data_IF_979171200437
#
_entry.id   IF_979171200437
#
_cell.length_a   1.000
_cell.length_b   1.000
_cell.length_c   1.000
_cell.angle_alpha   90.00
_cell.angle_beta   90.00
_cell.angle_gamma   90.00
#
_symmetry.space_group_name_H-M   'P 1'
#
loop_
_entity.id
_entity.type
_entity.pdbx_description
1 polymer ?
#
# COMPACT_ATOMS: atom_id res chain seq x y z
N UNK A 1 5.04 20.00 35.21
CA UNK A 1 5.31 20.37 33.69
C UNK A 1 5.86 18.72 33.54
N UNK A 2 4.96 18.38 32.48
CA UNK A 2 5.66 16.86 31.86
C UNK A 2 5.98 17.33 30.55
N UNK A 3 7.67 17.00 30.42
CA UNK A 3 7.93 17.33 28.77
C UNK A 3 7.40 15.83 28.18
N UNK A 4 6.72 16.18 27.58
CA UNK A 4 6.43 15.24 26.12
C UNK A 4 7.21 15.33 24.52
N UNK A 5 6.87 13.77 24.01
CA UNK A 5 7.02 14.02 22.92
C UNK A 5 6.00 14.49 22.11
N UNK A 6 6.31 15.31 21.00
CA UNK A 6 5.25 15.98 19.88
C UNK A 6 4.52 14.91 18.96
N UNK A 7 3.21 14.61 19.52
CA UNK A 7 2.75 13.27 18.67
C UNK A 7 2.87 13.53 16.44
N UNK A 8 3.49 14.73 16.43
CA UNK A 8 3.53 14.94 14.81
C UNK A 8 5.20 14.62 14.74
N UNK A 9 5.90 15.39 15.20
CA UNK A 9 7.16 15.51 14.97
C UNK A 9 8.46 15.22 15.94
N UNK A 10 7.71 14.10 16.85
CA UNK A 10 8.71 13.33 17.75
C UNK A 10 9.65 14.27 18.85
N UNK A 11 9.87 16.09 18.97
CA UNK A 11 10.70 16.36 19.36
C UNK A 11 9.96 16.61 20.83
N UNK A 12 11.32 16.99 21.93
CA UNK A 12 10.61 16.92 23.09
C UNK A 12 10.40 18.31 23.48
N UNK A 13 8.94 18.78 23.95
CA UNK A 13 8.24 19.81 24.18
C UNK A 13 7.21 19.99 25.60
N UNK A 14 6.70 20.98 26.23
CA UNK A 14 5.97 21.21 27.01
C UNK A 14 4.60 20.61 26.59
N UNK A 15 3.76 20.02 27.82
CA UNK A 15 2.80 19.68 27.48
C UNK A 15 1.63 21.03 27.60
N UNK A 16 2.40 21.69 27.93
CA UNK A 16 1.57 23.22 28.45
C UNK A 16 1.66 24.41 27.22
N UNK A 17 2.86 23.78 25.77
CA UNK A 17 3.03 24.86 24.77
C UNK A 17 2.08 25.17 23.70
N UNK A 18 1.36 26.25 23.42
CA UNK A 18 -0.07 26.25 22.67
C UNK A 18 0.40 25.45 21.58
N UNK A 19 1.48 25.79 20.75
CA UNK A 19 1.77 25.47 19.66
C UNK A 19 3.12 24.69 19.86
N UNK A 20 3.71 23.61 18.89
CA UNK A 20 5.11 23.35 19.29
C UNK A 20 6.46 24.02 18.13
N UNK A 21 7.18 24.19 18.42
CA UNK A 21 8.13 25.29 17.77
C UNK A 21 8.88 24.41 17.05
N UNK A 22 8.58 23.10 16.57
CA UNK A 22 9.21 22.35 15.70
C UNK A 22 8.56 22.17 14.31
N UNK A 23 6.97 21.96 14.57
CA UNK A 23 6.08 21.65 13.27
C UNK A 23 5.21 22.53 13.31
N UNK A 24 4.71 23.27 14.09
CA UNK A 24 3.50 24.04 14.50
C UNK A 24 2.56 23.40 15.14
N UNK A 25 1.78 22.70 15.05
CA UNK A 25 0.90 21.88 15.79
C UNK A 25 0.41 22.40 17.02
N UNK A 26 -0.49 22.16 17.31
CA UNK A 26 -1.42 22.98 18.58
C UNK A 26 -1.23 21.88 19.52
N UNK A 27 -0.70 21.74 20.65
CA UNK A 27 -0.61 20.93 21.98
C UNK A 27 -1.75 20.97 23.16
N UNK A 28 -1.41 22.52 23.68
CA UNK A 28 -2.43 22.41 24.14
C UNK A 28 -3.96 22.57 24.54
N UNK A 29 -4.35 21.26 25.28
CA UNK A 29 -5.67 21.26 24.57
C UNK A 29 -5.99 20.09 24.01
N UNK A 30 -5.39 19.57 22.64
CA UNK A 30 -5.48 19.11 21.72
C UNK A 30 -5.18 17.44 21.90
N UNK A 31 -4.33 17.38 22.99
CA UNK A 31 -3.67 15.88 23.42
C UNK A 31 -4.33 15.30 24.33
N UNK A 32 -4.17 13.93 24.44
CA UNK A 32 -4.15 12.81 25.36
C UNK A 32 -3.05 12.13 25.83
N UNK A 33 -3.37 11.53 27.09
CA UNK A 33 -2.16 10.74 27.40
C UNK A 33 -3.25 9.43 27.33
N UNK A 34 -3.00 8.23 26.58
CA UNK A 34 -3.03 6.99 26.81
C UNK A 34 -3.09 6.37 28.02
N UNK A 35 -4.58 5.58 28.90
CA UNK A 35 -4.50 5.15 29.99
C UNK A 35 -3.77 3.24 30.19
N UNK A 36 -3.95 3.02 28.82
CA UNK A 36 -3.34 2.15 28.80
C UNK A 36 -1.65 1.84 28.32
N UNK A 37 -1.32 2.69 27.32
CA UNK A 37 0.50 2.50 27.46
C UNK A 37 1.12 4.12 27.94
N UNK A 38 0.41 4.67 28.02
CA UNK A 38 0.64 6.38 28.63
C UNK A 38 1.19 7.22 27.72
N UNK A 39 1.47 7.07 25.62
CA UNK A 39 1.64 7.17 25.10
C UNK A 39 0.63 8.66 24.88
N UNK A 40 0.91 9.57 24.17
CA UNK A 40 0.64 11.34 23.84
C UNK A 40 0.18 11.14 22.95
N UNK A 41 -1.15 11.30 22.68
CA UNK A 41 -1.63 11.31 21.26
C UNK A 41 -2.84 12.33 21.41
N UNK A 42 -3.32 13.08 19.78
CA UNK A 42 -4.11 13.95 19.38
C UNK A 42 -5.87 13.20 19.48
N UNK A 43 -6.75 14.09 20.44
CA UNK A 43 -8.05 13.84 21.04
C UNK A 43 -8.62 13.64 19.98
N UNK A 44 -8.72 13.86 18.68
CA UNK A 44 -9.39 13.80 17.35
C UNK A 44 -9.00 12.25 16.95
N UNK A 45 -8.11 11.41 17.50
CA UNK A 45 -8.14 10.12 16.68
C UNK A 45 -9.31 9.39 18.23
N UNK A 46 -9.65 8.36 17.06
CA UNK A 46 -10.78 7.53 17.86
C UNK A 46 -10.25 6.55 18.38
N UNK A 47 -9.06 6.11 18.32
CA UNK A 47 -8.10 5.16 19.12
C UNK A 47 -6.88 5.18 19.58
N UNK A 48 -6.25 4.86 20.62
CA UNK A 48 -4.53 5.18 20.52
C UNK A 48 -3.73 4.41 19.59
N UNK A 49 -3.01 5.04 18.94
CA UNK A 49 -2.46 5.03 18.01
C UNK A 49 -1.04 3.54 18.14
N UNK A 50 -0.46 3.71 19.48
CA UNK A 50 0.46 2.83 19.85
C UNK A 50 -0.40 1.62 20.33
N UNK A 51 -1.26 1.65 21.28
CA UNK A 51 -1.90 0.25 21.53
C UNK A 51 -3.39 0.25 21.11
N UNK A 52 -4.23 0.61 19.96
CA UNK A 52 -5.31 0.52 19.73
C UNK A 52 -6.53 0.32 20.82
N UNK A 53 -6.18 1.45 22.02
CA UNK A 53 -7.07 1.57 23.48
C UNK A 53 -8.07 2.89 22.51
N UNK A 54 -9.30 2.29 22.65
CA UNK A 54 -10.24 3.39 22.36
C UNK A 54 -10.52 4.48 22.86
N UNK A 55 -9.73 5.65 22.91
CA UNK A 55 -10.03 6.97 22.90
C UNK A 55 -11.62 7.55 23.65
N UNK A 56 -11.92 7.08 24.71
CA UNK A 56 -12.72 7.20 25.76
C UNK A 56 -13.29 8.45 25.97
N UNK A 57 -14.10 9.17 25.01
CA UNK A 57 -14.91 11.02 25.05
C UNK A 57 -16.02 10.63 26.02
N UNK A 58 -15.84 10.60 27.05
CA UNK A 58 -16.62 11.10 28.38
C UNK A 58 -16.97 12.67 28.63
N UNK A 59 -17.54 12.74 27.96
CA UNK A 59 -18.60 14.20 28.15
C UNK A 59 -19.52 14.00 27.38
N UNK A 60 -20.95 13.20 28.00
CA UNK A 60 -21.89 12.57 28.10
C UNK A 60 -22.39 12.42 29.64
N UNK A 61 -22.90 13.50 30.25
CA UNK A 61 -23.62 13.98 31.35
C UNK A 61 -25.27 13.42 30.87
N UNK A 62 -26.08 12.66 30.70
CA UNK A 62 -27.45 12.12 31.63
C UNK A 62 -28.56 13.38 30.82
N UNK A 63 -28.91 12.96 29.86
CA UNK A 63 -30.61 12.13 30.30
C UNK A 63 -31.51 11.67 29.20
N UNK A 64 -32.21 10.20 29.10
CA UNK A 64 -33.37 10.57 29.07
C UNK A 64 -34.15 9.44 27.74
N UNK A 65 -34.98 8.95 28.18
CA UNK A 65 -35.23 7.53 27.31
C UNK A 65 -35.93 8.04 26.27
N UNK A 66 -36.17 7.34 25.35
CA UNK A 66 -37.73 6.37 24.51
C UNK A 66 -37.50 6.73 23.33
N UNK A 67 -37.36 5.49 22.74
CA UNK A 67 -37.98 4.67 21.39
C UNK A 67 -38.22 5.77 20.36
N UNK A 68 -37.92 4.48 19.14
CA UNK A 68 -38.73 5.00 17.89
C UNK A 68 -38.59 5.62 16.67
N UNK A 69 -37.76 5.83 15.87
CA UNK A 69 -38.31 5.27 14.71
C UNK A 69 -37.89 6.75 13.51
N UNK A 70 -37.95 6.39 12.31
CA UNK A 70 -37.71 6.96 10.86
C UNK A 70 -36.80 8.10 10.16
N UNK A 71 -36.27 7.55 9.21
CA UNK A 71 -35.98 8.04 8.14
C UNK A 71 -36.30 10.12 8.22
N UNK A 72 -35.17 10.74 7.89
CA UNK A 72 -35.74 11.59 6.93
C UNK A 72 -34.18 12.65 6.85
N UNK A 73 -33.86 12.30 5.23
CA UNK A 73 -32.92 13.26 4.48
C UNK A 73 -33.14 14.98 4.77
N UNK A 74 -32.30 15.92 4.79
CA UNK A 74 -32.38 16.97 4.10
C UNK A 74 -31.15 17.09 3.42
N UNK A 75 -31.35 17.38 1.98
CA UNK A 75 -30.82 18.21 0.78
C UNK A 75 -31.01 19.55 1.60
N UNK A 76 -30.08 20.70 1.27
CA UNK A 76 -29.93 21.42 0.20
C UNK A 76 -28.79 22.29 0.64
N UNK A 77 -27.75 23.00 -0.52
CA UNK A 77 -27.86 24.29 -0.83
C UNK A 77 -26.04 24.45 -1.36
N UNK A 78 -26.13 24.71 -2.54
CA UNK A 78 -25.25 25.44 -3.08
C UNK A 78 -25.75 26.94 -3.52
N UNK A 79 -24.91 27.84 -2.91
CA UNK A 79 -25.36 29.07 -3.57
C UNK A 79 -24.04 29.59 -3.51
N UNK A 80 -24.11 30.24 -5.19
CA UNK A 80 -22.97 31.17 -5.71
C UNK A 80 -22.38 32.28 -5.15
N UNK A 81 -21.18 33.11 -5.35
CA UNK A 81 -20.41 33.92 -6.24
C UNK A 81 -20.57 35.13 -5.74
N UNK A 82 -19.71 36.67 -5.18
CA UNK A 82 -19.20 37.54 -5.41
C UNK A 82 -18.36 38.16 -5.76
N UNK A 83 -17.61 38.11 -6.66
CA UNK A 83 -16.33 39.35 -7.20
C UNK A 83 -15.85 40.27 -6.84
N UNK A 84 -14.61 40.51 -7.14
CA UNK A 84 -13.99 42.07 -7.71
C UNK A 84 -13.48 42.66 -6.53
N UNK A 85 -12.31 43.89 -6.43
CA UNK A 85 -11.69 43.93 -7.71
C UNK A 85 -9.98 44.51 -6.93
N UNK A 86 -9.20 44.36 -7.77
CA UNK A 86 -7.98 45.54 -7.79
C UNK A 86 -7.63 46.66 -6.77
N UNK A 87 -6.02 45.89 -6.54
CA UNK A 87 -5.13 47.32 -7.19
C UNK A 87 -3.58 47.45 -6.81
N UNK A 88 -2.79 46.51 -7.58
CA UNK A 88 -1.46 47.53 -8.28
C UNK A 88 -1.25 48.74 -7.47
N UNK A 89 -0.15 49.65 -7.41
CA UNK A 89 1.07 49.25 -8.49
C UNK A 89 2.53 49.62 -7.66
N UNK A 90 3.66 49.40 -8.20
CA UNK A 90 4.76 49.79 -8.10
C UNK A 90 6.20 49.76 -6.92
N UNK A 91 6.80 49.12 -7.10
CA UNK A 91 8.43 49.10 -6.74
C UNK A 91 8.57 50.60 -7.34
N UNK A 92 9.69 50.80 -5.86
CA UNK A 92 11.25 50.93 -6.79
C UNK A 92 12.33 50.63 -5.71
N UNK A 93 13.26 50.15 -6.50
CA UNK A 93 14.60 49.89 -5.42
C UNK A 93 15.33 50.74 -4.60
N UNK A 94 16.61 50.41 -4.01
CA UNK A 94 17.64 50.94 -3.39
C UNK A 94 17.62 50.57 -1.87
N UNK A 95 18.81 50.15 -1.74
CA UNK A 95 19.37 50.18 -0.32
C UNK A 95 20.36 48.91 -0.18
N UNK A 96 21.53 49.50 -0.20
CA UNK A 96 22.50 48.54 0.18
C UNK A 96 23.15 49.12 1.64
N UNK A 97 23.84 47.32 2.09
CA UNK A 97 25.04 47.83 3.40
C UNK A 97 24.41 48.58 4.24
N UNK A 98 25.42 48.60 5.66
CA UNK A 98 26.10 47.40 5.99
C UNK A 98 26.33 47.16 8.12
N UNK A 99 27.27 46.16 8.25
CA UNK A 99 27.70 46.79 9.40
C UNK A 99 29.62 45.86 9.21
N UNK A 100 30.26 46.97 8.74
CA UNK A 100 31.96 46.79 9.00
C UNK A 100 32.41 46.76 10.19
N UNK A 101 33.47 46.48 10.65
CA UNK A 101 33.60 46.77 11.79
C UNK A 101 35.70 46.51 11.35
N UNK A 102 36.33 47.94 11.37
CA UNK A 102 37.30 47.66 10.87
C UNK A 102 38.41 48.65 12.32
N UNK A 103 39.77 47.69 12.40
CA UNK A 103 40.70 48.28 13.21
C UNK A 103 40.72 49.47 12.96
N UNK A 104 41.70 51.20 13.60
CA UNK A 104 42.51 50.65 14.77
C UNK A 104 42.39 52.32 15.66
N UNK A 105 43.57 52.75 16.27
CA UNK A 105 43.92 54.02 16.63
C UNK A 105 45.15 54.63 16.48
N UNK A 106 45.99 55.16 15.99
CA UNK A 106 47.18 55.76 16.19
C UNK A 106 47.01 57.49 16.93
N UNK A 107 48.19 58.13 17.66
CA UNK A 107 48.17 59.05 18.14
C UNK A 107 47.42 59.63 19.53
N UNK A 108 48.55 60.57 20.06
CA UNK A 108 49.64 61.50 20.56
C UNK A 108 50.09 61.62 21.75
N UNK A 109 51.38 62.23 21.87
CA UNK A 109 51.81 63.01 22.67
C UNK A 109 52.88 62.88 23.61
N UNK A 110 54.33 62.80 23.40
CA UNK A 110 55.50 63.48 24.40
C UNK A 110 55.87 63.13 26.03
N UNK A 111 57.12 62.99 25.64
CA UNK A 111 58.17 63.37 26.75
C UNK A 111 58.92 62.53 27.93
N UNK A 112 59.77 62.61 27.96
CA UNK A 112 61.01 62.30 28.76
C UNK A 112 61.73 61.58 29.57
N UNK A 113 62.92 60.81 30.35
CA UNK A 113 64.19 61.36 29.86
C UNK A 113 65.17 60.06 30.37
N UNK A 114 66.33 59.83 29.76
CA UNK A 114 67.58 59.60 30.88
C UNK A 114 67.41 58.00 31.19
N UNK A 115 68.68 56.94 30.58
CA UNK A 115 69.96 57.50 30.62
C UNK A 115 70.81 56.27 30.14
N UNK A 116 71.95 56.15 29.15
CA UNK A 116 73.06 55.37 28.85
C UNK A 116 73.52 55.42 29.71
N UNK A 117 75.00 54.53 30.22
CA UNK A 117 75.96 54.10 29.30
C UNK A 117 76.46 52.46 29.26
N UNK A 118 77.52 52.38 28.76
CA UNK A 118 78.23 52.62 27.60
C UNK A 118 79.06 51.21 26.62
N UNK A 119 79.44 51.60 25.64
CA UNK A 119 79.95 50.89 24.60
C UNK A 119 81.38 50.43 24.38
N UNK A 120 81.52 49.23 23.54
CA UNK A 120 82.89 48.65 23.44
C UNK A 120 83.13 47.94 21.88
N UNK A 121 84.08 48.16 21.15
CA UNK A 121 83.70 48.22 19.85
C UNK A 121 84.11 46.94 18.91
N UNK A 122 83.27 47.18 17.62
CA UNK A 122 83.86 46.88 16.34
C UNK A 122 84.58 45.42 15.90
N UNK A 123 83.93 44.56 14.73
CA UNK A 123 84.67 44.04 13.51
C UNK A 123 83.62 43.54 12.40
N UNK A 124 83.97 44.48 11.65
CA UNK A 124 82.95 44.18 10.60
C UNK A 124 84.23 42.96 9.73
N UNK A 125 83.74 41.48 9.45
CA UNK A 125 84.29 41.21 8.32
C UNK A 125 83.34 40.23 7.47
N UNK A 126 83.62 40.04 5.91
CA UNK A 126 83.02 39.39 5.30
C UNK A 126 82.63 38.43 4.69
N UNK A 127 81.62 37.25 5.07
CA UNK A 127 82.07 36.30 5.30
C UNK A 127 80.45 35.81 4.58
N UNK A 128 80.69 35.40 3.09
CA UNK A 128 79.61 35.44 2.15
C UNK A 128 78.65 33.58 2.93
N UNK A 129 79.51 33.22 3.19
CA UNK A 129 79.28 31.46 4.01
C UNK A 129 77.77 31.80 4.84
N UNK A 130 78.21 32.62 5.45
CA UNK A 130 76.94 33.30 6.99
C UNK A 130 75.68 33.54 6.17
N UNK A 131 75.85 34.18 5.25
CA UNK A 131 74.31 33.89 3.93
C UNK A 131 73.85 33.08 3.93
N UNK A 132 75.20 32.14 3.13
CA UNK A 132 74.73 30.85 2.68
C UNK A 132 74.04 29.71 3.42
N UNK A 133 74.45 29.74 4.87
CA UNK A 133 73.70 28.85 5.90
C UNK A 133 72.84 29.46 6.48
N UNK A 134 72.11 30.96 6.31
CA UNK A 134 70.96 31.13 6.95
C UNK A 134 69.89 31.08 5.64
N UNK A 135 70.17 30.83 4.21
CA UNK A 135 69.68 30.88 3.27
C UNK A 135 69.25 29.12 3.55
N UNK A 136 69.97 28.46 3.27
CA UNK A 136 69.87 27.31 3.52
C UNK A 136 68.79 26.53 4.42
N UNK A 137 69.12 27.06 5.99
CA UNK A 137 67.78 26.89 6.78
C UNK A 137 66.51 27.76 6.76
N UNK A 138 66.25 28.35 5.83
CA UNK A 138 64.75 29.37 5.42
C UNK A 138 64.71 28.71 4.36
N UNK A 139 65.63 27.40 3.29
CA UNK A 139 64.75 26.56 2.39
C UNK A 139 64.28 25.68 2.85
N UNK A 140 65.14 25.11 3.91
CA UNK A 140 64.84 23.99 4.82
C UNK A 140 62.99 23.88 6.01
N UNK A 141 62.84 25.20 6.15
CA UNK A 141 61.96 26.37 7.11
C UNK A 141 60.96 26.30 6.20
N UNK A 142 61.08 26.64 4.71
CA UNK A 142 59.86 26.68 3.82
C UNK A 142 59.79 25.16 3.72
N UNK A 143 60.62 24.13 3.01
CA UNK A 143 60.33 22.81 2.68
C UNK A 143 59.45 22.14 3.47
N UNK A 144 59.98 21.75 4.80
CA UNK A 144 59.14 21.63 6.18
C UNK A 144 57.54 22.46 5.95
N UNK A 145 57.50 23.70 6.18
CA UNK A 145 56.50 23.99 5.85
C UNK A 145 55.30 23.94 5.06
N UNK A 146 56.12 23.74 3.65
CA UNK A 146 55.56 23.39 2.16
C UNK A 146 55.16 21.55 2.22
N UNK A 147 55.86 20.83 3.39
CA UNK A 147 55.57 19.64 3.37
C UNK A 147 54.30 19.48 4.48
N UNK A 148 54.18 20.37 5.24
CA UNK A 148 53.19 20.31 6.37
C UNK A 148 51.80 20.95 6.23
N UNK A 149 51.98 22.16 5.09
CA UNK A 149 51.00 22.76 4.39
C UNK A 149 50.23 21.41 3.30
N UNK A 150 51.02 20.76 2.70
CA UNK A 150 50.65 19.72 1.50
C UNK A 150 49.77 18.51 2.39
N UNK A 151 50.59 18.47 3.10
CA UNK A 151 50.17 17.07 3.97
C UNK A 151 48.85 17.18 4.69
N UNK A 152 48.65 18.65 5.25
CA UNK A 152 47.33 19.18 5.66
C UNK A 152 46.40 19.10 4.77
N UNK A 153 46.64 19.88 3.76
CA UNK A 153 45.41 20.33 2.50
C UNK A 153 45.18 19.01 1.58
N UNK A 154 46.21 17.61 1.80
CA UNK A 154 45.91 16.04 1.35
C UNK A 154 44.56 15.66 2.41
N UNK A 155 45.01 15.57 3.93
CA UNK A 155 44.39 15.23 4.48
C UNK A 155 42.50 15.77 4.82
N UNK A 156 42.26 16.96 4.30
CA UNK A 156 41.11 17.94 3.69
C UNK A 156 40.73 17.38 2.96
N UNK A 157 41.01 17.01 1.96
CA UNK A 157 41.14 16.83 0.24
C UNK A 157 40.02 15.33 0.54
N UNK A 158 40.94 14.66 1.23
CA UNK A 158 40.48 12.61 1.19
C UNK A 158 39.15 12.63 2.14
N UNK A 159 39.32 13.29 3.58
CA UNK A 159 38.05 13.90 3.63
C UNK A 159 36.77 14.17 2.97
N UNK A 160 36.84 15.31 2.46
CA UNK A 160 35.93 15.37 1.39
C UNK A 160 35.65 14.75 -0.04
N UNK A 161 36.81 14.07 -0.02
CA UNK A 161 36.22 12.94 -1.17
C UNK A 161 35.61 11.98 -0.49
N UNK A 162 35.76 11.23 0.43
CA UNK A 162 34.93 10.47 1.54
C UNK A 162 33.94 10.68 1.46
N UNK A 163 33.42 11.74 1.98
CA UNK A 163 32.04 12.79 2.11
C UNK A 163 31.48 12.99 0.69
N UNK A 164 31.76 13.33 0.04
CA UNK A 164 31.74 13.50 -1.69
C UNK A 164 30.82 12.02 -2.05
N UNK A 165 32.07 11.13 -2.05
CA UNK A 165 31.49 9.60 -2.18
C UNK A 165 30.00 9.13 -1.64
N UNK A 166 29.78 9.31 -0.52
CA UNK A 166 29.11 8.88 0.11
C UNK A 166 27.72 9.72 0.18
N UNK A 167 27.81 10.74 -0.82
CA UNK A 167 26.80 11.35 -0.96
C UNK A 167 25.94 11.44 -2.55
N UNK A 168 24.36 11.48 -2.19
CA UNK A 168 23.56 11.05 -3.60
C UNK A 168 23.34 12.41 -3.99
N UNK A 169 23.47 13.50 -3.26
CA UNK A 169 23.45 14.94 -3.45
C UNK A 169 24.53 15.87 -4.58
N UNK A 170 24.22 15.61 -5.90
CA UNK A 170 24.58 16.29 -7.15
C UNK A 170 25.69 17.50 -6.73
N UNK A 171 24.78 18.55 -6.13
CA UNK A 171 25.44 19.32 -5.19
C UNK A 171 26.90 19.61 -4.89
N UNK A 172 26.56 18.26 -3.53
CA UNK A 172 28.17 18.17 -2.59
C UNK A 172 29.08 17.71 -3.93
N UNK A 173 28.89 16.82 -4.85
CA UNK A 173 30.01 16.12 -6.00
C UNK A 173 30.61 17.44 -6.65
N UNK A 174 29.58 18.90 -7.09
CA UNK A 174 29.69 19.73 -8.25
C UNK A 174 30.76 20.70 -6.91
N UNK A 175 30.63 20.67 -5.76
CA UNK A 175 31.31 21.54 -5.13
C UNK A 175 32.65 20.98 -4.54
N UNK A 176 32.54 19.69 -4.70
CA UNK A 176 33.78 18.78 -4.47
C UNK A 176 34.95 19.41 -5.52
N UNK A 177 34.32 19.19 -6.95
CA UNK A 177 35.17 19.62 -8.31
C UNK A 177 36.06 20.70 -8.39
N UNK A 178 34.62 22.08 -8.06
CA UNK A 178 35.16 23.24 -7.84
C UNK A 178 36.11 23.89 -6.71
N UNK A 179 35.80 23.37 -5.92
CA UNK A 179 36.85 23.52 -4.64
C UNK A 179 38.33 22.80 -4.65
N UNK A 180 38.43 21.78 -5.28
CA UNK A 180 39.58 20.65 -5.23
C UNK A 180 40.18 20.44 -6.80
N UNK A 181 40.17 21.13 -7.62
CA UNK A 181 40.55 21.37 -9.14
C UNK A 181 42.17 20.76 -9.62
N UNK A 182 43.16 20.83 -7.98
CA UNK A 182 44.54 20.04 -8.13
C UNK A 182 43.76 18.94 -7.52
N UNK A 183 43.15 18.04 -7.00
CA UNK A 183 43.10 16.53 -6.58
C UNK A 183 43.94 15.65 -7.74
N UNK A 184 44.37 14.33 -6.87
CA UNK A 184 44.29 13.32 -7.63
C UNK A 184 43.50 13.36 -9.20
N UNK A 185 43.76 13.13 -10.25
CA UNK A 185 42.71 12.78 -11.17
C UNK A 185 41.36 11.34 -11.04
N UNK A 186 42.29 10.43 -10.50
CA UNK A 186 41.67 9.37 -9.71
C UNK A 186 40.76 9.88 -8.80
N UNK A 187 40.47 10.66 -8.16
CA UNK A 187 39.55 11.29 -7.36
C UNK A 187 38.29 12.18 -8.21
N UNK A 188 39.23 12.87 -9.53
CA UNK A 188 38.31 13.84 -9.56
C UNK A 188 37.56 12.76 -10.97
N UNK A 189 37.84 11.88 -11.27
CA UNK A 189 37.14 11.18 -12.33
C UNK A 189 35.96 10.08 -11.69
N UNK A 190 36.43 10.01 -10.36
CA UNK A 190 35.62 9.06 -9.76
C UNK A 190 34.12 10.12 -9.14
N UNK A 191 34.42 10.92 -9.17
CA UNK A 191 33.76 11.86 -8.48
C UNK A 191 32.53 12.77 -9.35
N UNK A 192 33.39 12.84 -10.66
CA UNK A 192 32.51 13.08 -11.68
C UNK A 192 32.05 12.13 -12.75
N UNK A 193 32.14 10.50 -12.30
CA UNK A 193 31.55 9.55 -12.82
C UNK A 193 30.28 9.23 -12.36
N UNK A 194 30.41 9.23 -10.47
CA UNK A 194 29.50 9.09 -9.66
C UNK A 194 28.52 10.46 -9.94
N UNK A 195 28.62 11.82 -9.81
CA UNK A 195 28.27 12.94 -10.67
C UNK A 195 27.11 12.88 -12.05
N UNK A 196 27.58 12.24 -13.04
CA UNK A 196 27.13 11.65 -14.58
C UNK A 196 26.02 10.29 -13.97
N UNK A 197 26.43 9.75 -12.93
CA UNK A 197 25.46 8.51 -12.61
C UNK A 197 24.12 8.75 -12.22
N UNK A 198 24.50 9.60 -10.80
CA UNK A 198 23.16 10.51 -10.49
C UNK A 198 22.46 11.45 -11.65
N UNK A 199 23.12 12.05 -12.65
CA UNK A 199 22.14 12.42 -13.62
C UNK A 199 21.38 11.95 -14.22
N UNK A 200 22.26 10.64 -15.01
CA UNK A 200 21.46 9.46 -15.90
C UNK A 200 20.58 8.98 -14.80
N UNK A 201 20.13 8.57 -13.69
CA UNK A 201 19.12 8.26 -12.81
C UNK A 201 18.06 9.15 -12.93
N UNK A 202 18.64 10.67 -12.60
CA UNK A 202 17.18 11.12 -12.81
C UNK A 202 16.61 12.00 -14.01
N UNK A 203 17.59 11.36 -15.03
CA UNK A 203 17.05 11.29 -16.84
C UNK A 203 16.14 10.29 -17.00
N UNK A 204 16.81 8.64 -16.61
CA UNK A 204 15.85 7.80 -16.93
C UNK A 204 14.77 7.74 -16.06
N UNK A 205 14.89 8.41 -14.77
CA UNK A 205 13.57 8.40 -13.95
C UNK A 205 12.63 9.09 -14.51
N UNK A 206 12.70 10.62 -15.56
CA UNK A 206 11.83 11.42 -15.81
C UNK A 206 11.66 10.58 -17.12
N UNK A 207 12.04 9.97 -18.10
CA UNK A 207 12.14 8.87 -19.26
C UNK A 207 11.05 8.21 -18.76
N UNK A 208 11.16 7.31 -17.81
CA UNK A 208 10.16 6.57 -17.18
C UNK A 208 8.88 7.31 -16.83
N UNK A 209 8.65 7.80 -16.12
CA UNK A 209 7.60 8.67 -15.44
C UNK A 209 6.66 9.40 -16.93
N UNK A 210 7.69 9.98 -17.49
CA UNK A 210 6.56 10.44 -18.78
C UNK A 210 6.48 9.51 -20.00
N UNK A 211 6.99 8.41 -19.76
CA UNK A 211 6.56 7.37 -20.79
C UNK A 211 4.76 6.69 -20.42
N UNK A 212 5.22 6.49 -18.38
CA UNK A 212 3.83 6.40 -17.76
C UNK A 212 3.65 4.67 -17.94
N UNK A 213 4.14 3.93 -18.50
CA UNK A 213 4.27 2.37 -18.42
C UNK A 213 4.98 1.33 -17.28
N UNK A 214 3.76 0.35 -16.91
CA UNK A 214 4.89 -0.54 -16.15
C UNK A 214 6.28 -0.71 -16.66
N UNK A 215 6.17 -1.33 -18.11
CA UNK A 215 7.48 -1.45 -18.46
C UNK A 215 8.98 -0.46 -18.31
N UNK A 216 8.28 0.70 -18.48
CA UNK A 216 9.75 1.83 -18.48
C UNK A 216 9.74 2.31 -16.87
N UNK A 217 9.23 1.81 -16.09
CA UNK A 217 9.09 1.82 -14.87
C UNK A 217 9.56 0.31 -13.99
N UNK A 218 9.75 -0.88 -14.75
CA UNK A 218 10.62 -2.19 -14.40
C UNK A 218 11.69 -1.48 -15.01
N UNK A 219 12.05 -1.55 -16.42
CA UNK A 219 13.06 -1.43 -16.88
C UNK A 219 14.21 -0.02 -15.56
N UNK A 220 13.41 1.30 -15.32
CA UNK A 220 13.70 2.29 -14.97
C UNK A 220 14.38 1.44 -12.60
N UNK A 221 13.81 0.28 -12.65
CA UNK A 221 14.19 -0.47 -11.23
C UNK A 221 15.49 -1.57 -11.43
N UNK A 222 15.30 -1.79 -12.58
CA UNK A 222 16.49 -2.66 -12.86
C UNK A 222 17.74 -2.03 -12.81
N UNK A 223 17.68 -0.73 -13.64
CA UNK A 223 18.68 -0.65 -13.86
C UNK A 223 19.35 0.94 -12.68
N UNK A 224 18.29 0.97 -11.83
CA UNK A 224 18.91 1.69 -10.72
C UNK A 224 17.96 1.34 -9.34
N UNK A 225 18.46 -0.31 -9.08
CA UNK A 225 17.78 -0.70 -7.88
C UNK A 225 17.85 -0.30 -6.53
N UNK A 226 18.59 0.75 -6.11
CA UNK A 226 19.34 1.59 -4.76
C UNK A 226 19.10 2.79 -5.29
N UNK A 227 18.38 3.29 -6.18
CA UNK A 227 17.69 4.44 -6.45
C UNK A 227 16.74 5.30 -5.17
N UNK A 228 16.63 6.62 -4.76
CA UNK A 228 15.73 7.41 -4.08
C UNK A 228 14.04 7.06 -4.56
N UNK A 229 13.91 7.15 -6.11
CA UNK A 229 12.63 6.73 -6.70
C UNK A 229 11.98 5.38 -6.40
N UNK A 230 12.76 4.35 -6.06
CA UNK A 230 12.29 3.12 -5.78
C UNK A 230 11.13 2.96 -5.84
N UNK A 231 11.17 3.28 -4.45
CA UNK A 231 9.54 3.38 -3.70
C UNK A 231 8.48 4.04 -4.45
N UNK A 232 8.45 5.21 -4.75
CA UNK A 232 7.64 5.57 -6.18
C UNK A 232 7.34 5.06 -7.12
N UNK A 233 8.74 4.56 -7.47
CA UNK A 233 8.32 3.60 -9.33
C UNK A 233 7.80 2.13 -8.83
N UNK A 234 7.72 1.47 -7.73
CA UNK A 234 6.69 0.70 -7.24
C UNK A 234 5.41 1.08 -6.58
N UNK A 235 5.11 2.42 -5.94
CA UNK A 235 3.79 2.62 -6.20
C UNK A 235 2.74 2.80 -7.25
N UNK A 236 3.90 3.82 -8.64
CA UNK A 236 3.15 3.67 -9.50
C UNK A 236 3.28 2.53 -10.53
N UNK A 237 4.45 1.62 -10.19
CA UNK A 237 3.41 -0.15 -10.58
C UNK A 237 2.10 -0.13 -9.90
N UNK A 238 2.37 -1.04 -9.24
CA UNK A 238 1.34 -1.47 -8.16
C UNK A 238 -0.03 -1.09 -8.29
N UNK A 239 -0.13 0.69 -8.74
CA UNK A 239 -1.44 1.60 -9.08
C UNK A 239 -1.48 1.30 -10.67
N UNK A 240 -0.60 0.81 -11.47
CA UNK A 240 -0.74 0.56 -12.73
C UNK A 240 -1.59 -1.01 -13.20
N UNK A 241 -1.08 -1.93 -11.95
CA UNK A 241 -1.70 -3.19 -12.23
C UNK A 241 -3.10 -3.29 -11.43
N UNK A 242 -3.39 -2.20 -10.37
CA UNK A 242 -4.50 -2.35 -9.86
C UNK A 242 -5.63 -2.00 -10.22
N UNK A 243 -5.06 -0.80 -11.38
CA UNK A 243 -6.05 0.05 -12.52
C UNK A 243 -6.13 -0.73 -13.49
N UNK A 244 -5.34 -2.13 -13.81
CA UNK A 244 -5.93 -2.90 -14.51
C UNK A 244 -6.87 -4.17 -14.10
N UNK A 245 -6.41 -4.50 -12.77
CA UNK A 245 -7.39 -5.97 -12.63
C UNK A 245 -8.45 -5.22 -11.95
N UNK A 246 -8.19 -3.60 -11.49
CA UNK A 246 -10.24 -3.77 -10.59
C UNK A 246 -11.15 -2.82 -12.24
N UNK A 247 -10.59 -2.61 -13.17
CA UNK A 247 -10.99 -1.86 -14.49
C UNK A 247 -11.30 -3.29 -14.84
N UNK A 248 -10.95 -5.03 -15.48
CA UNK A 248 -10.81 -5.60 -15.73
C UNK A 248 -12.21 -6.84 -15.35
N UNK A 249 -12.13 -6.48 -13.17
CA UNK A 249 -12.84 -7.28 -12.52
C UNK A 249 -13.50 -8.45 -12.89
N UNK A 250 -12.28 -9.52 -13.13
CA UNK A 250 -12.45 -10.94 -13.40
C UNK A 250 -11.76 -11.71 -11.90
N UNK A 251 -11.61 -12.64 -11.74
CA UNK A 251 -11.46 -13.44 -10.76
C UNK A 251 -9.72 -13.39 -11.31
N UNK A 252 -9.51 -14.24 -12.11
CA UNK A 252 -8.44 -14.08 -12.52
C UNK A 252 -7.14 -13.13 -12.72
N UNK A 253 -7.47 -11.83 -12.99
CA UNK A 253 -6.71 -10.48 -13.01
C UNK A 253 -6.86 -9.95 -11.56
N UNK A 254 -7.75 -9.97 -10.26
CA UNK A 254 -7.73 -9.69 -9.36
C UNK A 254 -6.60 -10.47 -8.44
N UNK A 255 -6.62 -11.99 -9.19
CA UNK A 255 -5.66 -13.30 -8.25
C UNK A 255 -4.93 -12.85 -8.67
N UNK A 256 -4.01 -12.43 -9.90
CA UNK A 256 -2.67 -12.08 -10.89
C UNK A 256 -2.32 -11.07 -9.64
N UNK A 257 -2.85 -9.90 -9.23
CA UNK A 257 -3.04 -8.64 -8.68
C UNK A 257 -1.86 -8.85 -7.08
N UNK A 258 -2.89 -9.99 -6.73
CA UNK A 258 -2.83 -10.34 -5.43
C UNK A 258 -1.21 -11.24 -5.41
N UNK A 259 -0.97 -12.13 -6.60
CA UNK A 259 0.46 -12.51 -6.57
C UNK A 259 1.24 -11.94 -6.91
N UNK A 260 1.12 -11.23 -8.04
CA UNK A 260 2.64 -9.99 -7.85
C UNK A 260 2.84 -9.06 -6.77
N UNK A 261 1.60 -8.37 -6.20
CA UNK A 261 1.64 -7.56 -4.98
C UNK A 261 0.85 -7.92 -3.82
N UNK A 262 1.94 -8.72 -3.26
CA UNK A 262 1.60 -9.49 -2.43
C UNK A 262 1.23 -8.56 -0.50
N UNK A 263 2.13 -7.71 -0.88
CA UNK A 263 2.15 -6.31 -0.27
C UNK A 263 1.44 -4.83 -0.48
N UNK A 264 1.32 -5.30 -1.39
CA UNK A 264 0.72 -4.02 -2.25
C UNK A 264 -0.51 -3.18 -1.62
N UNK A 265 -0.62 -1.80 -2.08
CA UNK A 265 -1.60 -1.01 -1.37
C UNK A 265 -3.40 -1.02 -1.78
N UNK A 266 -3.00 -2.18 -2.52
CA UNK A 266 -4.75 -2.22 -3.10
C UNK A 266 -4.94 -3.99 -2.64
N UNK A 267 -4.57 -4.71 -2.25
CA UNK A 267 -4.55 -6.23 -1.68
C UNK A 267 -6.40 -6.11 -0.67
N UNK A 268 -6.34 -4.97 0.16
CA UNK A 268 -7.47 -5.18 1.05
C UNK A 268 -8.79 -4.96 -0.27
N UNK A 269 -8.84 -3.67 -1.09
CA UNK A 269 -9.47 -3.80 -2.42
C UNK A 269 -9.88 -5.00 -3.02
N UNK A 270 -8.64 -5.86 -3.54
CA UNK A 270 -8.88 -6.86 -4.30
C UNK A 270 -9.18 -8.02 -3.90
N UNK A 271 -8.61 -8.04 -2.42
CA UNK A 271 -9.66 -9.47 -1.17
C UNK A 271 -10.99 -9.29 -1.61
N UNK A 272 -11.72 -8.07 -1.32
CA UNK A 272 -13.17 -7.31 -1.43
C UNK A 272 -13.75 -7.40 -2.69
N UNK A 273 -13.17 -7.47 -3.51
CA UNK A 273 -13.23 -7.02 -5.09
C UNK A 273 -13.77 -9.07 -5.36
N UNK A 274 -13.13 -9.95 -4.86
CA UNK A 274 -12.76 -10.95 -5.22
C UNK A 274 -14.21 -11.46 -4.29
N UNK A 275 -14.71 -11.63 -3.11
CA UNK A 275 -15.55 -12.10 -2.45
C UNK A 275 -17.02 -11.35 -2.65
N UNK A 276 -16.82 -10.27 -3.42
CA UNK A 276 -17.95 -9.94 -3.80
C UNK A 276 -18.54 -10.78 -5.37
N UNK A 277 -16.76 -10.89 -6.20
CA UNK A 277 -17.64 -11.85 -7.44
C UNK A 277 -17.76 -13.07 -7.24
N UNK A 278 -17.42 -13.53 -6.11
CA UNK A 278 -17.53 -15.31 -5.59
C UNK A 278 -18.93 -15.04 -5.42
N UNK A 279 -19.23 -13.83 -4.55
CA UNK A 279 -20.69 -14.40 -4.04
C UNK A 279 -21.91 -13.97 -5.05
N UNK A 280 -21.58 -13.55 -5.85
CA UNK A 280 -22.41 -13.05 -6.79
C UNK A 280 -22.71 -14.26 -8.40
N UNK A 281 -20.98 -14.89 -8.17
CA UNK A 281 -21.07 -15.81 -9.36
C UNK A 281 -20.84 -17.11 -9.16
N UNK A 282 -21.24 -18.48 -9.91
CA UNK A 282 -21.38 -19.50 -9.91
C UNK A 282 -19.94 -20.17 -10.23
N UNK A 283 -19.02 -20.75 -8.89
CA UNK A 283 -17.74 -21.04 -9.41
C UNK A 283 -17.41 -22.56 -9.99
N UNK A 284 -16.51 -22.90 -10.50
CA UNK A 284 -16.07 -24.35 -11.02
C UNK A 284 -16.58 -25.00 -10.38
N UNK A 285 -15.80 -25.11 -9.10
CA UNK A 285 -16.01 -26.06 -7.99
C UNK A 285 -17.63 -26.87 -7.42
N UNK A 286 -18.44 -25.03 -7.22
CA UNK A 286 -19.90 -25.28 -6.70
C UNK A 286 -20.30 -25.36 -7.64
N UNK A 287 -20.37 -26.19 -9.18
CA UNK A 287 -20.75 -25.98 -10.40
C UNK A 287 -20.83 -28.01 -10.19
N UNK A 288 -19.66 -28.27 -9.85
CA UNK A 288 -19.09 -29.59 -10.04
C UNK A 288 -19.90 -30.18 -8.66
N UNK A 289 -19.99 -29.80 -7.13
CA UNK A 289 -20.71 -29.96 -6.45
C UNK A 289 -22.20 -29.91 -6.37
N UNK A 290 -22.92 -28.87 -7.27
CA UNK A 290 -24.11 -29.20 -7.33
C UNK A 290 -24.57 -30.37 -8.78
N UNK A 291 -23.46 -30.59 -9.49
CA UNK A 291 -23.92 -31.92 -10.38
C UNK A 291 -23.52 -32.78 -9.81
N UNK A 292 -23.07 -32.94 -8.97
CA UNK A 292 -22.44 -34.74 -8.04
C UNK A 292 -23.84 -34.56 -7.13
N UNK A 293 -24.55 -33.50 -6.71
CA UNK A 293 -25.85 -33.58 -6.01
C UNK A 293 -26.71 -34.21 -6.38
N UNK A 294 -27.30 -33.19 -7.77
CA UNK A 294 -28.18 -33.96 -8.72
C UNK A 294 -27.99 -35.38 -9.21
N UNK A 295 -26.38 -36.16 -9.62
CA UNK A 295 -26.13 -37.07 -10.23
C UNK A 295 -26.38 -38.54 -9.05
N UNK A 296 -26.08 -37.94 -7.67
CA UNK A 296 -26.34 -39.17 -6.67
C UNK A 296 -27.57 -39.10 -6.69
N UNK A 297 -28.89 -37.87 -6.14
CA UNK A 297 -30.16 -38.70 -6.23
C UNK A 297 -30.60 -39.14 -7.47
N UNK A 298 -30.01 -38.90 -8.66
CA UNK A 298 -30.96 -39.63 -9.80
C UNK A 298 -30.03 -41.35 -9.62
N UNK A 299 -29.21 -41.35 -9.42
CA UNK A 299 -28.20 -42.82 -9.21
C UNK A 299 -29.16 -43.48 -8.38
N UNK A 300 -29.30 -42.95 -7.28
CA UNK A 300 -30.38 -43.23 -5.79
C UNK A 300 -31.67 -44.05 -6.46
N UNK A 301 -32.18 -43.00 -7.32
CA UNK A 301 -33.37 -43.56 -8.34
C UNK A 301 -33.61 -44.61 -8.88
N UNK A 302 -32.22 -44.61 -9.98
CA UNK A 302 -31.77 -45.72 -10.85
C UNK A 302 -31.60 -47.22 -10.33
N UNK A 303 -31.14 -47.10 -8.98
CA UNK A 303 -30.80 -47.94 -8.33
C UNK A 303 -31.80 -48.54 -7.76
N UNK A 304 -33.34 -48.08 -7.88
CA UNK A 304 -33.96 -48.34 -6.59
C UNK A 304 -33.90 -48.55 -4.51
N UNK A 305 -32.74 -47.36 -4.46
CA UNK A 305 -32.21 -47.56 -3.22
C UNK A 305 -32.62 -45.85 -2.31
N UNK A 306 -33.52 -46.70 -1.81
CA UNK A 306 -34.11 -45.66 -0.73
C UNK A 306 -32.80 -45.22 0.55
N UNK A 307 -31.88 -45.94 0.82
CA UNK A 307 -30.66 -45.56 2.08
C UNK A 307 -29.78 -44.11 1.53
N UNK A 308 -29.77 -44.37 0.00
CA UNK A 308 -29.23 -43.90 -1.31
C UNK A 308 -29.91 -42.02 -0.98
N UNK A 309 -31.19 -42.81 -1.86
CA UNK A 309 -32.21 -41.17 -1.95
C UNK A 309 -32.11 -40.25 -0.64
N UNK A 310 -32.47 -41.13 0.45
CA UNK A 310 -32.42 -40.07 1.59
C UNK A 310 -31.17 -39.68 2.20
N UNK A 311 -30.14 -40.18 1.48
CA UNK A 311 -28.84 -39.61 1.78
C UNK A 311 -28.72 -38.14 0.52
N UNK A 312 -29.35 -38.00 -0.60
CA UNK A 312 -29.22 -36.94 -1.37
C UNK A 312 -29.80 -35.87 -1.15
N UNK A 313 -30.72 -36.29 -0.38
CA UNK A 313 -31.96 -35.04 -0.04
C UNK A 313 -31.71 -34.19 1.54
N UNK A 314 -32.51 -33.01 1.26
CA UNK A 314 -31.98 -32.21 2.81
C UNK A 314 -33.36 -32.98 4.21
N UNK A 315 -33.02 -33.19 5.31
CA UNK A 315 -33.57 -33.79 6.24
C UNK A 315 -35.13 -32.69 6.45
N UNK A 316 -35.49 -31.85 5.44
CA UNK A 316 -36.52 -31.21 5.56
C UNK A 316 -36.39 -30.33 4.14
N UNK A 317 -37.40 -30.37 3.10
CA UNK A 317 -37.42 -29.38 1.56
C UNK A 317 -38.62 -28.89 1.97
N UNK A 318 -37.97 -27.81 1.17
CA UNK A 318 -39.14 -26.85 0.93
C UNK A 318 -40.20 -26.89 0.61
N UNK A 319 -39.43 -27.68 -0.90
CA UNK A 319 -41.11 -28.31 -1.86
C UNK A 319 -40.06 -29.26 -2.61
N UNK A 320 -41.32 -30.76 -2.34
CA UNK A 320 -40.65 -31.88 -2.95
C UNK A 320 -41.86 -32.11 -3.98
N UNK A 321 -41.90 -32.49 -5.21
CA UNK A 321 -42.51 -32.68 -5.93
C UNK A 321 -44.45 -31.90 -5.47
N UNK A 322 -44.12 -30.73 -5.50
CA UNK A 322 -45.70 -30.31 -5.00
C UNK A 322 -46.01 -30.33 -3.58
N UNK A 323 -45.01 -31.41 -2.79
CA UNK A 323 -45.65 -31.39 -0.98
C UNK A 323 -44.84 -30.28 -0.23
N UNK A 324 -45.18 -29.34 0.20
CA UNK A 324 -44.38 -28.32 0.89
C UNK A 324 -43.88 -28.84 2.38
N UNK A 325 -42.93 -28.25 3.05
CA UNK A 325 -41.94 -29.05 4.47
C UNK A 325 -42.04 -30.77 4.19
N UNK A 326 -41.51 -31.45 3.20
CA UNK A 326 -41.28 -32.59 2.71
C UNK A 326 -40.29 -33.14 3.46
N UNK A 327 -40.38 -34.53 3.92
CA UNK A 327 -39.21 -34.99 5.02
C UNK A 327 -38.48 -36.20 4.13
N UNK A 328 -37.07 -36.64 4.14
CA UNK A 328 -36.73 -37.86 3.89
C UNK A 328 -37.33 -38.94 3.19
N UNK A 329 -38.30 -38.99 4.45
CA UNK A 329 -39.30 -40.46 4.50
C UNK A 329 -40.36 -40.24 2.89
N UNK A 330 -40.78 -38.86 2.28
CA UNK A 330 -41.78 -38.63 1.34
C UNK A 330 -40.60 -38.69 0.17
N UNK A 331 -39.21 -38.74 0.16
CA UNK A 331 -38.39 -38.94 -1.28
C UNK A 331 -38.44 -40.54 -1.17
N UNK A 332 -38.58 -41.27 -0.41
CA UNK A 332 -38.80 -43.41 -0.08
C UNK A 332 -40.49 -43.26 -1.02
N UNK A 333 -41.44 -42.88 -0.33
CA UNK A 333 -42.33 -42.77 -0.97
C UNK A 333 -42.28 -41.97 -2.50
N UNK A 334 -41.87 -41.21 -3.11
CA UNK A 334 -42.25 -40.80 -4.56
C UNK A 334 -41.26 -42.25 -4.94
N UNK A 335 -40.12 -42.63 -4.96
CA UNK A 335 -39.61 -43.94 -5.02
C UNK A 335 -40.53 -45.16 -5.23
N UNK A 336 -40.50 -45.34 -4.22
CA UNK A 336 -41.74 -46.33 -4.26
C UNK A 336 -43.05 -45.96 -5.05
N UNK A 337 -43.95 -45.16 -5.53
CA UNK A 337 -44.77 -44.27 -6.64
C UNK A 337 -44.38 -44.90 -7.82
N UNK A 338 -42.90 -44.25 -8.40
CA UNK A 338 -42.49 -44.57 -9.44
C UNK A 338 -41.88 -45.93 -10.27
N UNK A 339 -41.80 -46.58 -9.17
CA UNK A 339 -41.02 -48.18 -9.62
C UNK A 339 -42.78 -48.45 -9.28
N UNK A 340 -43.52 -49.21 -10.10
CA UNK A 340 -44.78 -49.64 -10.32
C UNK A 340 -44.28 -51.06 -10.70
N UNK A 341 -45.04 -52.35 -10.59
CA UNK A 341 -44.85 -53.58 -10.51
C UNK A 341 -44.81 -53.81 -12.01
N UNK A 342 -44.89 -53.30 -13.48
CA UNK A 342 -44.79 -53.27 -14.41
C UNK A 342 -43.42 -53.24 -14.80
N UNK A 343 -42.62 -52.39 -13.99
CA UNK A 343 -41.60 -51.63 -14.54
C UNK A 343 -40.31 -52.44 -13.95
N UNK A 344 -39.38 -53.22 -14.96
CA UNK A 344 -38.29 -53.68 -14.46
C UNK A 344 -37.36 -53.15 -14.66
N UNK A 345 -36.84 -51.92 -14.79
CA UNK A 345 -35.89 -51.14 -14.84
C UNK A 345 -36.33 -49.46 -15.22
N UNK A 346 -35.32 -48.91 -14.54
CA UNK A 346 -35.54 -47.54 -14.81
C UNK A 346 -34.21 -46.67 -15.22
N UNK A 347 -34.21 -46.10 -16.24
CA UNK A 347 -32.53 -45.05 -16.00
C UNK A 347 -33.44 -43.30 -16.18
N UNK A 348 -33.13 -42.72 -15.30
CA UNK A 348 -32.48 -41.45 -15.53
C UNK A 348 -31.34 -40.72 -15.77
N UNK A 349 -31.22 -39.61 -16.47
CA UNK A 349 -30.20 -38.82 -17.31
C UNK A 349 -30.07 -37.73 -17.25
N UNK A 350 -29.27 -37.02 -16.66
CA UNK A 350 -29.54 -35.69 -16.63
C UNK A 350 -28.74 -35.49 -18.34
N UNK A 351 -29.44 -34.18 -18.39
CA UNK A 351 -28.71 -33.34 -19.84
C UNK A 351 -28.04 -32.46 -19.93
N UNK A 352 -27.44 -32.17 -21.13
CA UNK A 352 -26.24 -30.62 -20.68
C UNK A 352 -26.76 -29.89 -20.43
N UNK A 353 -28.15 -28.79 -20.51
CA UNK A 353 -28.41 -27.56 -20.34
C UNK A 353 -28.78 -27.05 -18.89
N UNK A 354 -27.91 -27.56 -18.38
CA UNK A 354 -27.78 -26.98 -16.49
C UNK A 354 -27.53 -25.71 -16.63
N UNK A 355 -28.70 -24.66 -16.07
CA UNK A 355 -28.23 -23.71 -15.61
C UNK A 355 -28.43 -23.53 -13.93
N UNK A 356 -27.85 -22.90 -13.29
CA UNK A 356 -27.30 -22.85 -12.03
C UNK A 356 -27.28 -21.29 -11.52
N UNK A 357 -27.93 -20.97 -10.58
CA UNK A 357 -28.22 -19.32 -9.98
C UNK A 357 -28.27 -19.35 -8.55
N UNK A 358 -27.01 -18.74 -8.03
CA UNK A 358 -26.47 -18.71 -6.88
C UNK A 358 -27.05 -17.68 -5.87
N UNK A 359 -27.23 -17.88 -4.44
CA UNK A 359 -27.64 -17.06 -3.75
C UNK A 359 -26.98 -17.51 -1.86
N UNK A 360 -26.60 -15.94 -1.73
CA UNK A 360 -26.09 -16.17 -0.05
C UNK A 360 -27.43 -16.38 0.48
N UNK A 361 -27.26 -17.34 1.87
CA UNK A 361 -28.31 -17.72 2.69
C UNK A 361 -27.37 -17.06 3.94
N UNK A 362 -26.34 -17.41 3.69
CA UNK A 362 -25.40 -17.02 5.89
C UNK A 362 -24.36 -16.34 5.05
N UNK A 363 -23.30 -16.31 6.06
CA UNK A 363 -21.68 -15.97 6.11
C UNK A 363 -21.28 -16.93 5.48
N UNK A 364 -20.61 -16.57 4.03
CA UNK A 364 -20.12 -17.69 3.24
C UNK A 364 -21.04 -18.95 2.94
N UNK A 365 -22.18 -19.32 3.30
CA UNK A 365 -22.90 -20.15 2.74
C UNK A 365 -23.96 -20.07 2.10
N UNK A 366 -23.74 -20.78 0.72
CA UNK A 366 -24.76 -20.57 -0.37
C UNK A 366 -25.60 -21.57 -0.97
N UNK A 367 -26.59 -21.21 -1.48
CA UNK A 367 -27.73 -22.25 -1.83
C UNK A 367 -27.90 -21.67 -3.58
N UNK A 368 -27.75 -23.05 -4.33
CA UNK A 368 -27.99 -22.96 -5.47
C UNK A 368 -29.34 -23.69 -6.38
N UNK A 369 -29.67 -22.58 -7.51
CA UNK A 369 -30.99 -22.94 -7.88
C UNK A 369 -30.44 -23.54 -8.96
N UNK A 370 -30.88 -24.70 -9.47
CA UNK A 370 -30.71 -25.44 -10.53
C UNK A 370 -31.77 -25.30 -11.57
N UNK A 371 -31.73 -25.26 -12.99
CA UNK A 371 -32.76 -25.79 -14.23
C UNK A 371 -32.49 -26.52 -15.20
N UNK A 372 -32.26 -28.03 -15.16
CA UNK A 372 -32.25 -28.76 -15.65
C UNK A 372 -33.02 -29.82 -16.94
N UNK A 373 -32.54 -30.39 -18.24
CA UNK A 373 -33.29 -31.10 -18.42
C UNK A 373 -33.11 -32.92 -18.26
N UNK A 374 -33.92 -33.88 -17.69
CA UNK A 374 -33.80 -34.87 -17.49
C UNK A 374 -34.52 -35.39 -18.31
N UNK A 375 -34.06 -36.75 -18.97
CA UNK A 375 -34.64 -37.86 -19.87
C UNK A 375 -34.79 -39.56 -18.89
N UNK A 376 -35.65 -40.10 -18.90
CA UNK A 376 -36.53 -40.78 -17.96
C UNK A 376 -36.61 -42.37 -19.18
N UNK A 377 -35.65 -43.33 -18.86
CA UNK A 377 -35.92 -44.49 -19.71
C UNK A 377 -36.44 -45.81 -19.13
N UNK A 378 -37.91 -46.42 -19.52
CA UNK A 378 -38.32 -47.23 -18.42
C UNK A 378 -38.30 -48.82 -19.45
N UNK A 379 -37.92 -49.76 -18.46
CA UNK A 379 -38.10 -50.80 -18.93
C UNK A 379 -39.61 -51.54 -18.67
N UNK A 380 -40.42 -52.14 -19.56
CA UNK A 380 -41.41 -52.19 -18.96
C UNK A 380 -42.26 -53.51 -19.44
N UNK A 381 -43.05 -54.41 -19.03
CA UNK A 381 -43.34 -55.58 -19.29
C UNK A 381 -44.36 -55.46 -20.14
N UNK A 382 -45.07 -54.52 -20.02
CA UNK A 382 -46.55 -54.12 -20.73
C UNK A 382 -45.36 -52.75 -21.99
N UNK A 383 -45.99 -53.32 -23.27
CA UNK A 383 -45.51 -52.81 -24.72
C UNK A 383 -46.00 -51.71 -24.66
N UNK A 384 -47.18 -51.33 -24.28
CA UNK A 384 -48.11 -50.53 -24.69
C UNK A 384 -48.08 -49.18 -23.95
N UNK A 385 -47.45 -49.40 -22.60
CA UNK A 385 -47.10 -47.58 -22.28
C UNK A 385 -45.73 -47.15 -22.12
N UNK A 386 -45.82 -46.20 -21.79
CA UNK A 386 -45.13 -45.13 -21.94
C UNK A 386 -43.07 -45.42 -21.87
N UNK A 387 -42.36 -45.60 -22.69
CA UNK A 387 -41.37 -45.81 -22.36
C UNK A 387 -39.91 -44.83 -22.35
N UNK A 388 -40.03 -43.67 -22.49
CA UNK A 388 -39.34 -42.29 -22.42
C UNK A 388 -40.02 -41.21 -22.12
N UNK A 389 -40.08 -40.46 -21.22
CA UNK A 389 -40.05 -39.53 -20.98
C UNK A 389 -38.77 -38.46 -20.62
N UNK A 390 -39.26 -37.15 -21.09
CA UNK A 390 -38.10 -36.15 -21.09
C UNK A 390 -38.93 -35.07 -19.99
N UNK A 391 -37.97 -34.44 -18.91
CA UNK A 391 -38.81 -33.37 -17.66
C UNK A 391 -37.49 -32.62 -17.60
N UNK A 392 -38.10 -31.04 -17.06
CA UNK A 392 -37.77 -29.93 -16.89
C UNK A 392 -37.68 -30.26 -15.34
N UNK A 393 -36.35 -30.49 -14.51
CA UNK A 393 -36.17 -30.16 -13.40
C UNK A 393 -35.57 -28.51 -13.04
N UNK A 394 -37.00 -28.37 -11.63
CA UNK A 394 -36.03 -27.42 -10.89
C UNK A 394 -35.82 -27.24 -9.87
N UNK A 395 -34.33 -27.32 -9.57
CA UNK A 395 -34.38 -27.96 -8.02
C UNK A 395 -33.53 -26.76 -7.37
N UNK A 396 -32.97 -27.16 -5.82
CA UNK A 396 -32.34 -26.55 -5.12
C UNK A 396 -31.19 -27.40 -4.54
N UNK A 397 -30.30 -26.66 -4.59
CA UNK A 397 -29.02 -27.68 -3.25
C UNK A 397 -28.66 -26.45 -2.51
N UNK A 398 -28.51 -27.18 -1.09
CA UNK A 398 -28.57 -26.15 -0.04
C UNK A 398 -26.57 -26.08 0.43
N UNK A 399 -25.92 -25.75 1.41
CA UNK A 399 -24.98 -25.56 1.52
C UNK A 399 -24.31 -27.30 1.79
N UNK A 400 -25.02 -27.76 2.31
CA UNK A 400 -24.98 -29.12 2.95
C UNK A 400 -24.56 -30.02 1.62
N UNK A 401 -25.09 -29.59 0.44
CA UNK A 401 -24.93 -30.02 -1.13
C UNK A 401 -25.91 -31.12 -1.07
N UNK A 402 -27.03 -30.79 -0.73
CA UNK A 402 -28.10 -31.76 -0.74
C UNK A 402 -29.23 -31.14 -1.04
N UNK A 403 -29.91 -31.98 -1.50
CA UNK A 403 -31.53 -30.79 -2.35
C UNK A 403 -32.60 -31.00 -1.13
N UNK A 404 -32.75 -29.62 -1.35
CA UNK A 404 -33.65 -29.16 -0.16
C UNK A 404 -34.79 -28.26 -1.25
N UNK A 405 -34.87 -28.61 -2.47
CA UNK A 405 -36.15 -28.36 -2.97
C UNK A 405 -36.19 -28.80 -4.61
N UNK A 406 -37.05 -29.66 -4.88
CA UNK A 406 -37.19 -30.35 -6.23
C UNK A 406 -38.42 -30.23 -6.70
N UNK A 407 -38.43 -29.91 -7.86
CA UNK A 407 -39.72 -30.03 -8.99
C UNK A 407 -39.52 -30.66 -10.59
N UNK A 408 -40.86 -30.98 -10.73
CA UNK A 408 -40.22 -31.78 -12.30
C UNK A 408 -41.74 -31.71 -12.53
N UNK A 409 -41.13 -31.23 -14.03
CA UNK A 409 -42.29 -31.06 -15.43
C UNK A 409 -42.02 -32.20 -16.44
N UNK A 410 -43.45 -32.38 -17.04
CA UNK A 410 -42.90 -33.67 -17.52
C UNK A 410 -43.29 -32.66 -19.23
N UNK A 411 -41.69 -32.54 -20.10
CA UNK A 411 -42.41 -32.18 -21.05
C UNK A 411 -43.03 -33.16 -22.01
N UNK A 412 -44.01 -32.30 -23.04
CA UNK A 412 -45.05 -33.01 -23.70
C UNK A 412 -44.17 -32.86 -25.30
N UNK A 413 -44.02 -33.85 -26.22
CA UNK A 413 -43.42 -33.50 -27.01
C UNK A 413 -44.47 -33.68 -28.38
#
# INVERSE_FOLDING_TARGET
MAIIKCPECGRQISDKAPFCPNCGVAIAGKIIRCPQCGEFYFKDQEMCPNCHHLTRLSERTDNTLAAQGTSTIPTSDVFSEQTAQQAQPDSPQIGQNPPHRQNPPSGNGSHNNSQTPPPIPTKKKNNHGALIAACILVVILCAVCFYFYNNAKTSKEEDAYEYAMKSDDPLVLQTYLDNYKDAPEEHIDSIQAHLQALKQNDTDWTNAVVNGSKQALLDYLNRHPDSEHKAEAQHKIDSIDWAFASKSNTLDELQAYLDEHANGEHVDDANAAIRKLKASTVQPDEKVMVTAALRHFFQAVNANDDASLQASVAPVMSNFLGKADATKADATVFLQKIYKDDITGMTWRLGNDMKVDKREVGQEEYEYTVSISVTQDIQRTDPTKEKHATYKIKATVNPDGLISSLAMTKIIQ
#
